data_IF_818439010195
#
_entry.id   IF_818439010195
#
_cell.length_a   1.000
_cell.length_b   1.000
_cell.length_c   1.000
_cell.angle_alpha   90.00
_cell.angle_beta   90.00
_cell.angle_gamma   90.00
#
_symmetry.space_group_name_H-M   'P 1'
#
loop_
_entity.id
_entity.type
_entity.pdbx_description
1 polymer ?
#
# COMPACT_ATOMS: atom_id res chain seq x y z
N UNK A 1 4.16 2.34 19.29
CA UNK A 1 4.15 2.43 18.00
C UNK A 1 3.57 1.72 17.36
N UNK A 2 2.46 1.09 16.92
CA UNK A 2 2.75 -0.10 15.77
C UNK A 2 3.08 0.24 14.42
N UNK A 3 3.75 -0.68 13.43
CA UNK A 3 4.13 -0.81 12.44
C UNK A 3 3.21 -1.71 11.79
N UNK A 4 2.65 -1.35 10.53
CA UNK A 4 2.28 -1.90 9.70
C UNK A 4 3.02 -2.58 8.71
N UNK A 5 2.87 -4.02 8.21
CA UNK A 5 3.11 -4.91 7.13
C UNK A 5 1.98 -5.32 6.08
N UNK A 6 2.24 -4.99 4.82
CA UNK A 6 1.46 -5.75 3.79
C UNK A 6 2.48 -5.81 2.70
N UNK A 7 2.20 -7.18 1.97
CA UNK A 7 2.83 -7.80 0.92
C UNK A 7 1.90 -8.17 0.00
N UNK A 8 2.25 -7.94 -1.41
CA UNK A 8 1.53 -8.31 -2.81
C UNK A 8 2.29 -9.27 -3.54
N UNK A 9 1.41 -10.41 -4.44
CA UNK A 9 2.25 -11.22 -5.69
C UNK A 9 2.22 -10.22 -6.65
N UNK A 10 2.61 -10.18 -7.80
CA UNK A 10 3.28 -9.60 -9.08
C UNK A 10 1.57 -9.22 -9.76
N UNK A 11 0.34 -9.91 -9.11
CA UNK A 11 -0.53 -9.56 -9.14
C UNK A 11 -2.09 -8.74 -8.54
N UNK A 12 -0.98 -8.20 -7.85
CA UNK A 12 -1.65 -7.54 -6.42
C UNK A 12 -2.80 -7.99 -5.69
N UNK A 13 -2.45 -9.51 -5.01
CA UNK A 13 -3.35 -10.23 -4.28
C UNK A 13 -1.85 -10.12 -3.00
N UNK A 14 -2.98 -9.90 -1.63
CA UNK A 14 -2.12 -10.27 -0.44
C UNK A 14 -1.56 -11.09 0.21
N UNK A 15 -0.36 -11.81 0.29
CA UNK A 15 0.43 -12.23 0.10
C UNK A 15 1.08 -12.25 1.97
N UNK A 16 0.90 -11.08 2.77
CA UNK A 16 1.00 -10.83 3.69
C UNK A 16 0.70 -9.86 4.54
N UNK A 17 0.24 -9.71 5.89
CA UNK A 17 -0.96 -9.19 6.83
C UNK A 17 -0.70 -8.99 8.11
N UNK A 18 0.20 -8.26 8.53
CA UNK A 18 0.62 -8.37 10.10
C UNK A 18 -0.33 -7.70 10.79
N UNK A 19 0.01 -8.08 12.29
CA UNK A 19 -0.95 -7.57 13.53
C UNK A 19 -1.08 -6.00 13.51
N UNK A 20 0.24 -5.81 12.92
CA UNK A 20 0.09 -4.24 12.98
C UNK A 20 -0.94 -3.88 11.68
N UNK A 21 -1.00 -4.30 10.51
CA UNK A 21 -1.82 -4.14 9.18
C UNK A 21 -3.77 -4.57 9.70
N UNK A 22 -3.85 -5.41 10.86
CA UNK A 22 -4.77 -5.87 11.22
C UNK A 22 -5.38 -4.60 12.41
N UNK A 23 -4.25 -4.04 13.50
CA UNK A 23 -4.67 -3.05 14.08
C UNK A 23 -4.52 -1.82 13.59
N UNK A 24 -4.20 -1.31 12.69
CA UNK A 24 -4.53 0.09 11.47
C UNK A 24 -5.46 -0.58 11.24
N UNK A 25 -6.16 -1.12 10.23
CA UNK A 25 -6.96 -1.20 9.19
C UNK A 25 -8.08 -1.52 9.68
N UNK A 26 -8.44 -2.64 10.64
CA UNK A 26 -8.96 -3.66 10.98
C UNK A 26 -9.59 -4.52 10.48
N UNK A 27 -9.07 -5.00 9.19
CA UNK A 27 -8.85 -6.51 8.63
C UNK A 27 -8.38 -7.49 9.24
N UNK A 28 -8.79 -8.46 8.96
CA UNK A 28 -7.98 -10.10 9.94
C UNK A 28 -7.40 -10.06 8.78
N UNK A 29 -5.86 -10.72 8.89
CA UNK A 29 -5.21 -11.07 7.78
C UNK A 29 -5.84 -12.26 7.34
N UNK A 30 -6.22 -13.59 7.89
CA UNK A 30 -7.05 -13.83 7.42
C UNK A 30 -8.18 -14.68 6.61
N UNK A 31 -8.59 -12.87 6.83
CA UNK A 31 -10.04 -12.77 5.70
C UNK A 31 -9.59 -11.96 4.37
N UNK A 32 -8.20 -11.12 4.47
CA UNK A 32 -7.62 -10.93 2.99
C UNK A 32 -6.74 -11.72 2.20
N UNK A 33 -5.85 -12.15 2.87
CA UNK A 33 -4.75 -12.85 2.41
C UNK A 33 -5.54 -13.70 1.10
N UNK A 34 -4.93 -13.79 -0.41
CA UNK A 34 -5.20 -14.28 -1.12
C UNK A 34 -6.15 -13.61 -1.69
N UNK A 35 -6.65 -12.64 -1.46
CA UNK A 35 -7.62 -11.15 -1.77
C UNK A 35 -6.99 -10.59 -2.64
N UNK A 36 -7.35 -9.31 -3.29
CA UNK A 36 -6.58 -8.19 -4.36
C UNK A 36 -6.41 -7.36 -3.24
N UNK A 37 -5.58 -6.24 -3.00
CA UNK A 37 -5.08 -5.12 -2.10
C UNK A 37 -6.26 -4.01 -2.31
N UNK A 38 -7.14 -3.78 -3.39
CA UNK A 38 -7.64 -3.28 -3.71
C UNK A 38 -8.69 -3.14 -2.56
N UNK A 39 -9.49 -3.81 -1.76
CA UNK A 39 -9.93 -3.54 -0.25
C UNK A 39 -9.12 -2.58 0.63
N UNK A 40 -7.99 -1.88 0.55
CA UNK A 40 -7.36 -1.06 1.02
C UNK A 40 -7.35 0.38 0.29
N UNK A 41 -7.91 0.63 -0.83
CA UNK A 41 -7.28 1.18 -1.94
C UNK A 41 -8.95 1.87 -2.02
N UNK A 42 -8.92 2.71 -1.67
CA UNK A 42 -10.26 4.04 -1.83
C UNK A 42 -10.70 3.80 -3.34
N UNK A 43 -11.96 3.61 -3.87
CA UNK A 43 -12.56 3.18 -5.11
C UNK A 43 -11.99 4.36 -6.27
N UNK A 44 -11.91 5.66 -5.63
CA UNK A 44 -11.56 7.13 -6.22
C UNK A 44 -10.14 7.12 -6.99
N UNK A 45 -9.28 6.11 -5.95
CA UNK A 45 -8.10 6.21 -6.75
C UNK A 45 -7.60 4.75 -6.91
N UNK A 46 -8.39 3.68 -7.22
CA UNK A 46 -7.78 2.45 -8.07
C UNK A 46 -7.09 2.40 -9.37
N UNK A 47 -7.62 3.56 -10.33
CA UNK A 47 -7.15 3.29 -11.16
C UNK A 47 -5.82 3.75 -11.07
N UNK A 48 -5.66 5.05 -10.19
CA UNK A 48 -3.99 5.46 -10.31
C UNK A 48 -2.90 4.64 -9.53
N UNK A 49 -4.03 4.03 -8.47
CA UNK A 49 -2.69 2.83 -7.96
C UNK A 49 -2.96 1.53 -8.72
N UNK A 50 -3.31 1.55 -9.84
CA UNK A 50 -2.58 0.14 -10.63
C UNK A 50 -1.86 0.45 -11.76
N UNK A 51 -2.13 1.66 -11.94
CA UNK A 51 -1.59 2.51 -12.87
C UNK A 51 0.08 2.46 -12.25
N UNK A 52 0.53 2.80 -11.08
CA UNK A 52 1.32 3.26 -10.49
C UNK A 52 1.92 1.22 -9.92
N UNK A 53 1.07 0.47 -9.50
CA UNK A 53 1.50 -0.84 -9.51
C UNK A 53 2.26 -1.68 -10.85
N UNK A 54 1.15 -1.55 -11.64
CA UNK A 54 1.88 -1.97 -12.77
C UNK A 54 2.77 -1.71 -13.54
N UNK A 55 3.31 -0.71 -13.81
CA UNK A 55 4.69 0.45 -13.59
C UNK A 55 5.84 0.06 -13.20
N UNK A 56 5.33 -0.66 -11.84
CA UNK A 56 6.25 -1.21 -10.37
C UNK A 56 6.61 -2.57 -11.11
N UNK A 57 5.52 -3.13 -11.37
CA UNK A 57 5.90 -4.96 -11.67
C UNK A 57 6.96 -4.68 -13.13
N UNK A 58 6.58 -4.02 -14.19
CA UNK A 58 7.56 -4.14 -15.16
C UNK A 58 9.07 -3.76 -15.21
N UNK A 59 9.18 -2.20 -14.26
CA UNK A 59 10.48 -2.39 -13.64
C UNK A 59 10.52 -1.57 -12.49
N UNK A 60 11.14 -3.20 -11.24
CA UNK A 60 10.97 -3.24 -10.35
C UNK A 60 12.60 -2.24 -9.92
N UNK A 61 13.41 -1.72 -10.43
CA UNK A 61 14.29 -1.31 -10.17
C UNK A 61 13.66 0.20 -9.51
N UNK A 62 13.01 0.52 -9.78
CA UNK A 62 12.95 2.05 -9.77
C UNK A 62 11.97 2.43 -8.58
N UNK A 63 11.18 1.70 -7.59
CA UNK A 63 10.02 2.12 -6.64
C UNK A 63 10.27 1.75 -5.19
N UNK A 64 11.29 3.19 -5.02
CA UNK A 64 11.50 3.10 -3.04
C UNK A 64 10.49 4.15 -3.18
N UNK A 65 9.20 4.51 -2.19
CA UNK A 65 8.26 5.69 -2.14
C UNK A 65 8.00 6.10 -1.08
N UNK A 66 8.01 6.82 -0.43
CA UNK A 66 7.72 7.18 0.79
C UNK A 66 6.23 8.46 0.68
N UNK A 67 5.16 8.21 1.09
CA UNK A 67 4.26 8.93 1.02
C UNK A 67 3.34 8.54 2.52
N UNK A 68 2.53 9.48 2.69
CA UNK A 68 1.23 9.60 3.42
C UNK A 68 0.12 9.02 2.23
N UNK A 69 -0.24 7.87 2.71
CA UNK A 69 -1.29 7.06 1.86
C UNK A 69 -2.42 6.74 2.00
N UNK A 70 -3.58 6.90 1.54
CA UNK A 70 -4.84 6.73 2.13
C UNK A 70 -5.30 5.38 2.04
N UNK A 71 -6.15 4.82 3.06
CA UNK A 71 -5.63 3.37 3.08
C UNK A 71 -8.00 3.35 3.82
N UNK A 72 -8.41 2.62 3.23
CA UNK A 72 -9.65 2.49 2.93
C UNK A 72 -10.27 1.26 4.46
N UNK A 73 -10.23 1.52 4.93
CA UNK A 73 -10.28 0.63 6.59
C UNK A 73 -11.94 -0.35 6.72
N UNK A 74 -11.59 -1.35 7.49
CA UNK A 74 -12.46 -2.31 7.72
C UNK A 74 -14.34 -1.55 8.24
N UNK A 75 -13.74 -0.59 8.63
CA UNK A 75 -15.15 0.25 8.71
C UNK A 75 -15.79 1.52 8.17
N UNK A 76 -14.93 1.48 6.73
CA UNK A 76 -15.41 1.82 5.84
C UNK A 76 -14.97 3.51 5.62
N UNK A 77 -14.08 4.05 7.00
CA UNK A 77 -13.43 5.23 6.93
C UNK A 77 -12.49 5.44 5.48
N UNK A 78 -11.54 6.53 5.13
CA UNK A 78 -10.38 6.49 4.68
C UNK A 78 -9.51 7.31 6.03
N UNK A 79 -7.97 6.52 6.09
CA UNK A 79 -7.22 6.92 6.99
C UNK A 79 -5.86 7.31 5.68
N UNK A 80 -5.66 8.49 6.51
CA UNK A 80 -3.76 8.74 6.31
C UNK A 80 -2.70 8.39 6.84
N UNK A 81 -1.84 6.90 6.09
CA UNK A 81 -0.92 7.11 6.95
C UNK A 81 0.11 6.91 6.15
N UNK A 82 1.31 7.40 7.15
CA UNK A 82 3.11 7.38 6.81
C UNK A 82 3.13 5.98 6.40
N UNK A 83 3.23 5.66 4.95
CA UNK A 83 3.87 4.57 4.36
C UNK A 83 4.60 4.78 3.68
N UNK A 84 5.74 3.27 3.08
CA UNK A 84 6.99 3.19 2.39
C UNK A 84 6.45 2.29 1.31
N UNK A 85 6.42 2.46 0.15
CA UNK A 85 6.34 1.00 -1.26
C UNK A 85 7.77 1.10 -1.87
N UNK A 86 7.64 -0.52 -1.74
CA UNK A 86 8.78 -1.03 -2.37
C UNK A 86 8.42 -2.21 -3.00
N UNK A 87 9.30 -1.65 -4.45
CA UNK A 87 9.20 -3.11 -5.52
C UNK A 87 9.91 -4.33 -5.00
N UNK A 88 9.77 -5.53 -4.97
CA UNK A 88 10.28 -6.60 -4.63
C UNK A 88 10.77 -7.47 -5.75
N UNK A 89 11.92 -7.81 -6.24
CA UNK A 89 12.51 -8.39 -7.33
C UNK A 89 13.32 -9.79 -6.87
N UNK A 90 13.83 -10.76 -7.65
CA UNK A 90 14.41 -11.54 -7.65
C UNK A 90 16.03 -11.31 -7.75
N UNK A 91 16.96 -12.13 -7.56
CA UNK A 91 18.05 -12.12 -7.68
C UNK A 91 18.33 -12.15 -9.26
N UNK A 92 17.58 -11.44 -10.27
CA UNK A 92 17.42 -12.03 -11.96
C UNK A 92 16.82 -10.49 -11.99
N UNK A 93 16.49 -9.87 -11.24
CA UNK A 93 15.53 -8.44 -11.68
C UNK A 93 14.00 -8.73 -11.51
N UNK A 94 14.00 -9.69 -11.26
CA UNK A 94 12.29 -10.06 -11.83
C UNK A 94 11.70 -9.46 -11.04
N UNK A 95 10.37 -8.89 -11.18
CA UNK A 95 9.76 -8.85 -10.22
C UNK A 95 8.81 -9.71 -9.37
N UNK A 96 8.88 -9.34 -7.56
CA UNK A 96 7.64 -11.01 -7.24
C UNK A 96 7.12 -10.15 -6.72
N UNK A 97 6.84 -8.95 -6.65
CA UNK A 97 5.24 -8.41 -5.84
C UNK A 97 5.78 -6.98 -4.91
N UNK A 98 5.11 -6.35 -4.07
CA UNK A 98 5.27 -5.14 -3.26
C UNK A 98 5.23 -5.34 -2.15
N UNK A 99 5.79 -4.80 -1.24
CA UNK A 99 5.99 -4.22 0.09
C UNK A 99 5.63 -3.20 0.75
N UNK A 100 4.64 -2.76 1.33
CA UNK A 100 4.55 -1.47 1.87
C UNK A 100 4.17 -1.40 3.61
N UNK A 101 4.75 -0.76 4.03
CA UNK A 101 4.92 -0.33 5.58
C UNK A 101 4.68 0.29 5.57
N UNK A 102 3.73 0.88 6.94
CA UNK A 102 3.13 1.77 7.53
C UNK A 102 3.17 2.07 9.19
N UNK A 103 2.98 3.58 9.09
CA UNK A 103 2.97 3.88 10.44
C UNK A 103 2.02 4.12 11.32
N UNK A 104 1.82 4.19 12.37
CA UNK A 104 0.82 4.55 13.55
C UNK A 104 0.85 6.34 13.56
N UNK A 105 2.16 6.71 13.11
CA UNK A 105 1.72 7.87 12.99
C UNK A 105 1.49 8.70 11.73
N UNK A 106 0.65 9.10 11.83
CA UNK A 106 -0.66 9.75 10.34
C UNK A 106 0.23 10.44 9.60
N UNK A 107 1.32 10.95 9.75
CA UNK A 107 1.91 12.20 8.73
C UNK A 107 3.24 11.49 8.49
N UNK A 108 3.87 11.47 6.85
CA UNK A 108 5.29 12.09 6.60
C UNK A 108 5.42 13.27 6.08
N UNK A 109 4.21 13.62 5.69
CA UNK A 109 3.99 15.36 5.30
C UNK A 109 4.16 15.42 4.07
N UNK A 110 4.54 14.15 3.41
CA UNK A 110 4.72 13.82 1.74
C UNK A 110 2.90 13.33 1.10
N UNK A 111 2.07 14.71 0.60
CA UNK A 111 0.93 14.02 0.35
C UNK A 111 0.47 14.05 -0.91
N UNK A 112 0.72 12.72 -1.86
CA UNK A 112 0.99 12.62 -3.27
C UNK A 112 -0.45 12.37 -3.51
N UNK A 113 -1.51 12.53 -3.16
CA UNK A 113 -2.62 12.82 -3.64
C UNK A 113 -3.44 13.93 -3.60
N UNK A 114 -2.80 14.84 -3.09
CA UNK A 114 -4.07 16.30 -2.43
C UNK A 114 -3.90 17.26 -3.89
N UNK A 115 -4.86 17.78 -4.22
CA UNK A 115 -4.83 19.11 -5.30
C UNK A 115 -4.29 19.88 -4.69
N UNK A 116 -2.73 20.71 -5.54
CA UNK A 116 -2.63 21.95 -5.08
C UNK A 116 -4.06 22.75 -4.38
N UNK A 117 -3.10 23.38 -3.47
CA UNK A 117 -3.96 24.39 -2.74
C UNK A 117 -3.93 25.64 -3.65
N UNK A 118 -5.02 26.16 -4.36
CA UNK A 118 -5.35 27.34 -5.53
C UNK A 118 -4.93 28.72 -4.25
N UNK A 119 -3.90 28.86 -4.54
CA UNK A 119 -3.32 30.82 -3.90
C UNK A 119 -3.84 31.31 -4.47
#
# INVERSE_FOLDING_TARGET
MVDAVVMTDVVGRIVYFDAGAEALFGYQGQDVTGGPVDILVPTRLRDAHWSGFHRAMEDPTVKDMAADMPVLCADGEIREYAGRLLALSNGLGTAVGAIAIYSDERSTGIRPFREPEDH
#
